data_IF_844334280588
#
_entry.id   IF_844334280588
#
_cell.length_a   1.000
_cell.length_b   1.000
_cell.length_c   1.000
_cell.angle_alpha   90.00
_cell.angle_beta   90.00
_cell.angle_gamma   90.00
#
_symmetry.space_group_name_H-M   'P 1'
#
loop_
_entity.id
_entity.type
_entity.pdbx_description
1 polymer ?
#
# COMPACT_ATOMS: atom_id res chain seq x y z
N UNK A 1 -2.84 6.40 -6.95
CA UNK A 1 -1.18 5.91 -6.36
C UNK A 1 -0.81 6.96 -5.51
N UNK A 2 0.00 5.82 -4.68
CA UNK A 2 0.25 6.34 -2.88
C UNK A 2 1.49 5.91 -2.40
N UNK A 3 2.57 6.03 -3.69
CA UNK A 3 4.37 5.65 -3.33
C UNK A 3 5.07 6.65 -3.26
N UNK A 4 4.37 8.08 -3.46
CA UNK A 4 5.20 8.93 -3.62
C UNK A 4 5.26 9.59 -2.15
N UNK A 5 6.19 10.64 -2.09
CA UNK A 5 7.30 11.33 -1.08
C UNK A 5 6.06 12.25 -0.05
N UNK A 6 4.68 12.49 -0.68
CA UNK A 6 3.97 13.44 -0.48
C UNK A 6 2.49 12.85 -0.40
N UNK A 7 2.50 11.31 -0.66
CA UNK A 7 1.30 10.69 -0.44
C UNK A 7 1.34 10.52 1.31
N UNK A 8 0.18 10.01 1.63
CA UNK A 8 -0.30 9.57 3.06
C UNK A 8 -1.45 8.40 2.81
N UNK A 9 -1.24 7.56 3.31
CA UNK A 9 -2.32 5.87 2.86
C UNK A 9 -3.62 5.98 3.70
N UNK A 10 -3.91 6.64 4.96
CA UNK A 10 -5.27 6.80 5.37
C UNK A 10 -5.95 7.99 4.20
N UNK A 11 -5.75 9.00 4.03
CA UNK A 11 -5.90 9.74 3.35
C UNK A 11 -6.12 9.25 1.94
N UNK A 12 -5.49 8.31 1.42
CA UNK A 12 -6.00 7.72 0.26
C UNK A 12 -7.08 6.81 0.03
N UNK A 13 -7.44 6.01 1.63
CA UNK A 13 -7.96 5.19 1.64
C UNK A 13 -9.63 5.87 1.38
N UNK A 14 -9.52 7.32 1.96
CA UNK A 14 -10.66 8.75 2.31
C UNK A 14 -10.78 8.76 0.79
N UNK A 15 -10.21 8.96 0.21
CA UNK A 15 -9.93 9.44 -1.59
C UNK A 15 -10.62 8.01 -1.99
N UNK A 16 -10.38 7.00 -2.01
CA UNK A 16 -10.95 6.07 -2.52
C UNK A 16 -12.69 5.54 -2.17
N UNK A 17 -12.92 6.23 -1.40
CA UNK A 17 -14.48 6.17 -0.47
C UNK A 17 -14.84 7.48 -1.39
N UNK A 18 -13.81 8.74 -1.21
CA UNK A 18 -15.09 9.68 -1.72
C UNK A 18 -15.38 9.66 -3.31
N UNK A 19 -14.35 9.25 -4.49
CA UNK A 19 -14.76 8.70 -5.56
C UNK A 19 -15.58 7.80 -5.41
N UNK A 20 -15.74 7.20 -4.55
CA UNK A 20 -17.21 6.18 -5.00
C UNK A 20 -18.04 6.36 -5.24
N UNK A 21 -18.58 7.64 -4.22
CA UNK A 21 -19.88 8.38 -4.29
C UNK A 21 -19.92 9.23 -4.72
N UNK A 22 -19.19 9.77 -6.15
CA UNK A 22 -19.38 10.61 -6.80
C UNK A 22 -20.33 10.15 -7.77
N UNK A 23 -21.22 11.04 -8.38
CA UNK A 23 -22.53 10.98 -9.55
C UNK A 23 -21.69 11.13 -10.64
N UNK A 24 -20.65 10.44 -11.03
CA UNK A 24 -19.78 10.46 -12.57
C UNK A 24 -20.49 9.63 -13.77
N UNK A 25 -21.07 9.86 -14.61
CA UNK A 25 -21.20 9.23 -15.83
C UNK A 25 -20.08 8.68 -16.83
N UNK A 26 -19.20 9.22 -16.15
CA UNK A 26 -17.44 8.87 -17.09
C UNK A 26 -16.35 9.07 -16.39
N UNK A 27 -15.68 7.83 -16.74
CA UNK A 27 -14.36 7.74 -15.41
C UNK A 27 -12.95 7.79 -16.61
N UNK A 28 -12.51 8.54 -16.53
CA UNK A 28 -11.13 8.58 -17.76
C UNK A 28 -9.97 8.30 -16.73
N UNK A 29 -9.29 7.11 -17.16
CA UNK A 29 -8.32 7.01 -16.16
C UNK A 29 -6.90 7.36 -16.81
N UNK A 30 -6.06 7.97 -15.80
CA UNK A 30 -4.37 8.75 -16.29
C UNK A 30 -3.86 7.05 -17.34
N UNK A 31 -3.88 5.93 -16.32
CA UNK A 31 -3.26 4.80 -17.23
C UNK A 31 -3.71 3.52 -16.92
N UNK A 32 -3.42 2.97 -17.95
CA UNK A 32 -3.79 1.91 -18.20
C UNK A 32 -5.48 1.16 -18.39
N UNK A 33 -6.35 1.67 -18.24
CA UNK A 33 -7.59 1.28 -18.16
C UNK A 33 -8.80 2.17 -18.64
N UNK A 34 -8.16 3.07 -19.55
CA UNK A 34 -8.94 3.98 -20.37
C UNK A 34 -10.06 4.80 -19.95
N UNK A 35 -11.16 4.66 -20.57
CA UNK A 35 -12.76 5.38 -20.33
C UNK A 35 -13.30 4.36 -19.90
N UNK A 36 -14.39 4.37 -18.61
CA UNK A 36 -15.17 3.48 -18.19
C UNK A 36 -16.26 4.66 -18.01
N UNK A 37 -17.33 4.16 -18.75
CA UNK A 37 -19.04 4.70 -18.78
C UNK A 37 -20.16 3.70 -17.62
N UNK A 38 -19.64 2.46 -17.49
CA UNK A 38 -20.42 1.73 -16.74
C UNK A 38 -20.29 1.70 -15.14
N UNK A 39 -21.30 2.29 -14.38
CA UNK A 39 -20.83 2.45 -13.06
C UNK A 39 -20.37 0.98 -12.35
N UNK A 40 -21.15 -0.01 -12.91
CA UNK A 40 -20.96 -1.05 -11.92
C UNK A 40 -19.46 -1.88 -12.36
N UNK A 41 -18.97 -1.52 -13.28
CA UNK A 41 -17.57 -1.94 -13.56
C UNK A 41 -15.97 -1.05 -12.97
N UNK A 42 -17.19 0.35 -12.98
CA UNK A 42 -15.65 1.33 -12.06
C UNK A 42 -16.06 1.04 -10.74
N UNK A 43 -17.32 0.65 -10.11
CA UNK A 43 -17.13 -0.08 -8.19
C UNK A 43 -16.33 -0.87 -8.18
N UNK A 44 -16.72 -2.40 -9.38
CA UNK A 44 -15.68 -3.50 -8.90
C UNK A 44 -14.13 -2.86 -9.53
N UNK A 45 -13.83 -2.14 -10.14
CA UNK A 45 -12.55 -1.97 -10.38
C UNK A 45 -12.08 -0.95 -9.60
N UNK A 46 -12.67 -0.07 -9.06
CA UNK A 46 -12.01 0.35 -7.84
C UNK A 46 -12.07 -0.73 -6.60
N UNK A 47 -12.89 -1.36 -5.73
CA UNK A 47 -12.75 -2.21 -5.28
C UNK A 47 -11.79 -3.13 -5.44
N UNK A 48 -11.47 -3.71 -6.83
CA UNK A 48 -9.98 -4.42 -6.84
C UNK A 48 -9.03 -3.85 -6.56
N UNK A 49 -8.54 -2.47 -6.71
CA UNK A 49 -7.79 -1.74 -6.09
C UNK A 49 -8.13 -1.33 -4.71
N UNK A 50 -8.84 -1.17 -3.85
CA UNK A 50 -9.09 -1.00 -2.53
C UNK A 50 -8.55 -2.44 -1.52
N UNK A 51 -8.65 -3.71 -2.92
CA UNK A 51 -8.11 -4.73 -1.75
C UNK A 51 -6.83 -4.84 -1.78
N UNK A 52 -6.06 -4.64 -3.14
CA UNK A 52 -4.58 -4.21 -2.99
C UNK A 52 -3.52 -3.47 -1.81
N UNK A 53 -4.67 -2.68 -1.33
CA UNK A 53 -4.11 -1.89 0.18
C UNK A 53 -3.80 -3.13 1.00
N UNK A 54 -5.28 -3.66 1.17
CA UNK A 54 -4.95 -4.71 2.25
C UNK A 54 -4.54 -6.11 2.28
N UNK A 55 -4.58 -6.62 0.91
CA UNK A 55 -3.52 -7.91 0.48
C UNK A 55 -1.96 -7.03 0.89
N UNK A 56 -1.80 -5.73 0.89
CA UNK A 56 -0.11 -5.81 1.05
C UNK A 56 0.06 -5.64 2.63
N UNK A 57 -0.84 -5.12 3.32
CA UNK A 57 -1.17 -5.38 5.24
C UNK A 57 -0.68 -6.40 5.43
N UNK A 58 -1.48 -7.05 4.64
CA UNK A 58 -1.95 -8.67 4.99
C UNK A 58 -0.32 -9.16 4.70
N UNK A 59 0.47 -9.21 3.63
CA UNK A 59 1.69 -9.35 3.18
C UNK A 59 2.80 -9.09 3.95
N UNK A 60 2.43 -7.94 4.25
CA UNK A 60 3.72 -7.50 5.20
C UNK A 60 3.39 -7.99 6.58
N UNK A 61 2.05 -8.00 7.91
CA UNK A 61 2.07 -9.16 8.53
C UNK A 61 2.75 -10.87 8.50
N UNK A 62 2.55 -11.04 7.04
CA UNK A 62 3.11 -12.33 7.14
C UNK A 62 4.87 -12.33 7.01
N UNK A 63 5.22 -10.94 6.65
CA UNK A 63 6.85 -10.91 6.26
C UNK A 63 7.45 -10.50 8.04
N UNK A 64 6.66 -10.64 8.82
CA UNK A 64 6.75 -10.03 10.50
C UNK A 64 6.34 -11.26 10.89
N UNK A 65 6.00 -12.22 10.54
CA UNK A 65 5.39 -13.41 11.40
C UNK A 65 6.48 -14.11 12.03
N UNK A 66 7.57 -14.18 11.76
CA UNK A 66 8.96 -15.32 12.80
C UNK A 66 9.65 -14.33 13.31
N UNK A 67 10.39 -13.11 12.79
CA UNK A 67 11.41 -12.56 13.74
C UNK A 67 10.83 -11.51 13.76
N UNK A 68 11.70 -9.94 14.39
CA UNK A 68 11.08 -8.38 13.99
C UNK A 68 12.77 -8.58 12.76
N UNK A 69 12.00 -7.34 12.11
CA UNK A 69 12.55 -7.16 11.01
C UNK A 69 13.17 -5.85 10.59
N UNK A 70 13.80 -5.07 10.44
CA UNK A 70 14.32 -3.67 9.92
C UNK A 70 13.39 -3.84 8.34
N UNK A 71 13.16 -2.23 8.51
CA UNK A 71 12.63 -1.38 7.03
C UNK A 71 14.07 -2.21 6.39
N UNK A 72 14.84 -1.78 6.17
CA UNK A 72 16.04 -2.47 4.95
C UNK A 72 15.55 -4.04 4.50
N UNK A 73 15.67 -4.92 5.71
CA UNK A 73 15.18 -6.46 5.44
C UNK A 73 13.68 -6.52 4.99
N UNK A 74 12.72 -5.86 4.92
CA UNK A 74 11.51 -5.76 4.10
C UNK A 74 11.25 -4.52 3.14
N UNK A 75 12.59 -4.40 2.70
CA UNK A 75 12.76 -3.73 1.33
C UNK A 75 13.64 -4.14 0.09
N UNK A 76 13.96 -5.53 0.47
CA UNK A 76 14.77 -6.30 0.12
C UNK A 76 13.96 -7.92 -0.03
N UNK A 77 13.09 -8.09 0.36
CA UNK A 77 11.92 -9.08 0.59
C UNK A 77 10.71 -8.73 -0.51
N UNK A 78 11.15 -7.43 -0.87
CA UNK A 78 9.73 -6.63 -2.06
C UNK A 78 8.47 -7.06 -1.73
N UNK A 79 7.73 -6.05 -1.04
CA UNK A 79 6.51 -5.96 -0.85
C UNK A 79 5.27 -5.61 -2.17
N UNK A 80 5.92 -4.84 -3.11
CA UNK A 80 5.24 -4.01 -3.88
C UNK A 80 5.29 -4.76 -5.33
N UNK A 81 6.64 -5.06 -5.31
CA UNK A 81 7.65 -5.71 -7.16
C UNK A 81 7.52 -7.01 -6.61
N UNK A 82 7.81 -7.59 -7.86
CA UNK A 82 8.22 -9.06 -8.27
C UNK A 82 9.98 -9.15 -7.79
N UNK A 83 9.81 -9.89 -7.42
CA UNK A 83 11.51 -10.04 -7.02
C UNK A 83 12.38 -10.37 -8.75
N UNK A 84 13.45 -9.55 -8.46
CA UNK A 84 14.21 -9.43 -9.80
C UNK A 84 13.67 -8.18 -10.83
N UNK A 85 12.62 -7.56 -10.63
CA UNK A 85 12.29 -6.45 -11.20
C UNK A 85 13.18 -5.10 -11.09
N UNK A 86 14.01 -4.56 -11.65
CA UNK A 86 15.20 -3.81 -11.09
C UNK A 86 14.93 -2.47 -12.30
N UNK A 87 14.51 -1.51 -11.65
CA UNK A 87 14.41 0.16 -11.79
C UNK A 87 15.06 0.79 -10.40
N UNK A 88 15.46 1.75 -10.91
CA UNK A 88 16.00 3.19 -10.19
C UNK A 88 15.23 3.45 -9.07
N UNK A 89 13.68 3.52 -8.94
CA UNK A 89 13.05 3.72 -8.26
C UNK A 89 12.18 2.49 -7.45
N UNK A 90 12.23 1.51 -7.52
CA UNK A 90 11.93 0.27 -7.15
C UNK A 90 12.32 0.48 -5.41
N UNK A 91 13.57 0.53 -5.12
CA UNK A 91 13.96 0.86 -3.64
C UNK A 91 12.93 1.83 -2.58
N UNK A 92 12.70 2.44 -3.44
CA UNK A 92 12.61 4.25 -2.70
C UNK A 92 10.64 3.33 -2.90
N UNK A 93 10.04 3.35 -3.68
CA UNK A 93 8.71 3.00 -3.52
C UNK A 93 8.77 2.05 -2.54
N UNK A 94 9.19 1.13 -2.61
CA UNK A 94 9.49 -0.27 -1.68
C UNK A 94 8.96 0.21 -0.41
N UNK A 95 10.26 0.91 0.15
CA UNK A 95 10.37 1.77 1.76
C UNK A 95 9.16 2.91 1.83
N UNK A 96 8.73 3.57 1.26
CA UNK A 96 7.45 4.77 1.06
C UNK A 96 6.49 3.99 1.53
N UNK A 97 6.09 2.38 0.59
CA UNK A 97 4.80 1.86 0.61
C UNK A 97 4.90 0.70 2.00
N UNK A 98 6.23 0.69 2.31
CA UNK A 98 6.48 -0.03 3.61
C UNK A 98 6.06 0.38 4.96
N UNK A 99 7.08 1.75 5.28
CA UNK A 99 6.76 2.90 6.06
C UNK A 99 5.20 3.04 5.82
N UNK A 100 4.10 3.65 5.16
CA UNK A 100 3.36 3.67 5.51
C UNK A 100 2.23 2.76 6.06
N UNK A 101 2.14 1.10 5.59
CA UNK A 101 1.33 0.13 6.27
C UNK A 101 1.66 -0.01 7.57
N UNK A 102 3.20 -0.23 7.73
CA UNK A 102 4.18 -0.11 9.08
C UNK A 102 3.09 0.80 9.97
N UNK A 103 3.12 1.82 9.68
CA UNK A 103 2.38 2.82 10.42
C UNK A 103 0.91 2.75 10.53
N UNK A 104 0.05 2.29 9.80
CA UNK A 104 -1.48 2.17 9.72
C UNK A 104 -1.35 0.56 10.52
N UNK A 105 -0.73 -0.36 10.84
CA UNK A 105 -0.33 -1.52 11.39
C UNK A 105 -0.13 -0.97 12.96
N UNK A 106 1.13 -0.15 13.13
CA UNK A 106 1.50 0.01 14.80
C UNK A 106 0.00 0.61 14.82
N UNK A 107 -0.55 2.03 14.25
CA UNK A 107 -1.73 2.87 15.04
C UNK A 107 -2.60 1.69 15.30
N UNK A 108 -2.78 0.63 14.45
CA UNK A 108 -3.92 -1.12 14.91
C UNK A 108 -3.75 -1.52 15.89
N UNK A 109 -2.17 -1.48 16.40
CA UNK A 109 -1.63 -2.47 17.14
C UNK A 109 -0.98 -3.40 17.08
N UNK A 110 -1.54 -3.95 15.83
CA UNK A 110 -0.91 -4.93 15.22
C UNK A 110 0.99 -5.44 14.99
N UNK A 111 1.05 -4.16 14.85
CA UNK A 111 2.70 -4.03 14.82
C UNK A 111 3.40 -3.15 16.11
N UNK A 112 4.79 -3.43 16.35
CA UNK A 112 5.33 -2.73 17.19
C UNK A 112 6.93 -2.47 16.92
N UNK A 113 6.99 -1.17 16.99
CA UNK A 113 8.78 -0.73 16.76
C UNK A 113 9.06 -1.38 18.15
N UNK A 114 10.12 -2.34 18.16
CA UNK A 114 10.79 -2.90 19.38
C UNK A 114 11.92 -2.19 19.51
N UNK A 115 12.57 -1.52 18.59
CA UNK A 115 13.92 -0.89 18.65
C UNK A 115 13.69 0.35 17.55
N UNK A 116 13.39 1.74 18.23
CA UNK A 116 13.67 2.84 17.16
C UNK A 116 14.82 2.99 16.49
N UNK A 117 15.92 2.98 17.39
CA UNK A 117 17.24 3.41 16.89
C UNK A 117 18.15 2.26 15.40
N UNK A 118 17.43 0.75 15.84
CA UNK A 118 17.56 0.35 14.83
C UNK A 118 16.48 0.06 13.52
N UNK A 119 14.96 0.81 13.57
CA UNK A 119 13.76 0.62 12.77
C UNK A 119 13.81 -0.88 12.84
N UNK A 120 13.63 -1.52 13.82
CA UNK A 120 13.07 -2.92 13.97
C UNK A 120 11.83 -3.03 14.48
N UNK A 121 11.05 -3.53 13.59
CA UNK A 121 9.53 -4.02 13.47
C UNK A 121 9.30 -5.16 13.90
N UNK A 122 8.15 -5.40 14.69
CA UNK A 122 7.40 -6.76 15.14
C UNK A 122 5.70 -6.91 15.22
N UNK A 123 5.55 -7.96 14.71
CA UNK A 123 4.50 -8.38 15.14
C UNK A 123 3.90 -8.31 16.25
N UNK A 124 2.57 -7.91 17.15
CA UNK A 124 2.30 -7.49 18.00
C UNK A 124 1.47 -8.85 18.82
#
# INVERSE_FOLDING_TARGET
YYGDATSNLAQFRHTLNAVRDIDAQVWVTSHHRAVITDRDAFLTALQAFTDKLDQRADKLLGMLHHEPQSLEALVAQRLVYPLGYEAAFVNDVERRMIEQHLRELVDAGQVRCVDASHGLFARA
#
